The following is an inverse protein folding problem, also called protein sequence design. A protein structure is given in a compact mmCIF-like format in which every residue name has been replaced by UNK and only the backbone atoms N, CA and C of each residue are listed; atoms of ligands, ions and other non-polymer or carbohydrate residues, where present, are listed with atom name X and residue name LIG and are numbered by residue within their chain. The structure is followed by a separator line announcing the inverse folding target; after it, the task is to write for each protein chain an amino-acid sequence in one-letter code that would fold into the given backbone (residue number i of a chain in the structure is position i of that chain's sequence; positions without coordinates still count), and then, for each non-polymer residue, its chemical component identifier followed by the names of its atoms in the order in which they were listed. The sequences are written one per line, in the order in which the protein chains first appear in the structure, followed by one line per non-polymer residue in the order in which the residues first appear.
data_IF_023772031441
#
_entry.id   IF_023772031441
#
_cell.length_a   1.000
_cell.length_b   1.000
_cell.length_c   1.000
_cell.angle_alpha   90.00
_cell.angle_beta   90.00
_cell.angle_gamma   90.00
#
_symmetry.space_group_name_H-M   'P 1'
#
loop_
_entity.id
_entity.type
_entity.pdbx_description
1 polymer ?
#
# COMPACT_ATOMS: atom_id res chain seq x y z
N UNK A 1 -32.25 1.47 13.37
CA UNK A 1 -30.57 1.15 12.81
C UNK A 1 -30.17 2.42 13.34
N UNK A 2 -29.60 2.92 14.94
CA UNK A 2 -29.84 4.28 15.19
C UNK A 2 -28.49 4.88 14.24
N UNK A 3 -28.41 6.45 14.16
CA UNK A 3 -27.57 6.58 13.43
C UNK A 3 -26.08 6.80 13.70
N UNK A 4 -26.15 6.32 15.80
CA UNK A 4 -25.21 5.77 16.08
C UNK A 4 -24.22 4.72 16.08
N UNK A 5 -25.78 3.48 15.50
CA UNK A 5 -24.90 2.07 15.61
C UNK A 5 -24.37 2.42 13.92
N UNK A 6 -24.64 3.19 12.94
CA UNK A 6 -23.98 2.89 11.63
C UNK A 6 -22.83 3.63 11.48
N UNK A 7 -22.57 4.69 12.37
CA UNK A 7 -20.97 5.48 12.58
C UNK A 7 -20.30 4.13 13.31
N UNK A 8 -20.36 3.64 14.18
CA UNK A 8 -19.87 2.75 14.82
C UNK A 8 -19.05 1.59 14.18
N UNK A 9 -20.27 1.22 13.13
CA UNK A 9 -19.74 -0.07 12.00
C UNK A 9 -18.81 0.32 10.76
N UNK A 10 -19.36 1.39 10.04
CA UNK A 10 -19.00 1.93 9.18
C UNK A 10 -17.79 2.82 8.94
N UNK A 11 -17.34 3.12 9.99
CA UNK A 11 -16.58 4.42 10.21
C UNK A 11 -14.88 3.27 9.79
N UNK A 12 -14.59 2.44 10.49
CA UNK A 12 -13.47 1.98 9.66
C UNK A 12 -12.95 1.68 8.13
N UNK A 13 -14.32 1.04 7.53
CA UNK A 13 -14.65 1.07 6.28
C UNK A 13 -14.22 1.89 5.59
N UNK A 14 -14.97 2.78 6.11
CA UNK A 14 -15.27 4.43 5.59
C UNK A 14 -13.84 5.01 5.04
N UNK A 15 -13.16 5.08 6.44
CA UNK A 15 -11.64 5.97 6.35
C UNK A 15 -10.71 4.43 5.67
N UNK A 16 -11.01 3.70 5.71
CA UNK A 16 -10.01 2.83 4.69
C UNK A 16 -10.12 3.10 3.22
N UNK A 17 -11.59 3.23 2.74
CA UNK A 17 -12.16 3.60 1.66
C UNK A 17 -11.48 5.25 0.90
N UNK A 18 -11.11 6.27 2.28
CA UNK A 18 -10.93 7.55 2.22
C UNK A 18 -9.46 7.75 1.89
N UNK A 19 -8.90 6.61 2.41
CA UNK A 19 -7.49 6.59 2.12
C UNK A 19 -6.76 6.03 0.81
N UNK A 20 -7.50 4.70 0.63
CA UNK A 20 -7.85 4.27 -1.39
C UNK A 20 -8.10 5.43 -2.16
N UNK A 21 -8.75 6.44 -2.18
CA UNK A 21 -9.13 7.36 -2.92
C UNK A 21 -8.36 8.35 -2.97
N UNK A 22 -7.84 8.67 -2.02
CA UNK A 22 -6.96 9.44 -1.68
C UNK A 22 -5.18 9.26 -2.42
N UNK A 23 -5.44 7.66 -2.13
CA UNK A 23 -4.03 7.30 -2.81
C UNK A 23 -4.45 7.19 -4.22
N UNK A 24 -5.55 6.71 -4.81
CA UNK A 24 -5.53 6.92 -6.15
C UNK A 24 -5.53 8.19 -7.02
N UNK A 25 -6.15 9.21 -6.04
CA UNK A 25 -6.33 10.70 -6.40
C UNK A 25 -4.67 10.82 -6.73
N UNK A 26 -4.22 11.14 -5.52
CA UNK A 26 -2.71 11.58 -5.36
C UNK A 26 -1.70 10.80 -6.62
N UNK A 27 -1.64 9.62 -7.20
CA UNK A 27 -1.33 8.74 -7.94
C UNK A 27 -1.30 9.47 -9.39
N UNK A 28 -2.60 10.02 -9.59
CA UNK A 28 -3.11 10.43 -10.50
C UNK A 28 -2.45 12.09 -10.73
N UNK A 29 -2.58 12.48 -9.98
CA UNK A 29 -1.94 14.16 -9.73
C UNK A 29 -0.47 14.59 -9.62
N UNK A 30 0.03 13.82 -9.11
CA UNK A 30 1.37 13.56 -8.32
C UNK A 30 2.14 14.43 -9.80
N UNK A 31 2.14 13.87 -10.88
CA UNK A 31 3.19 14.30 -11.87
C UNK A 31 2.70 15.71 -12.28
N UNK A 32 1.58 16.05 -12.18
CA UNK A 32 0.77 17.57 -12.79
C UNK A 32 1.54 18.54 -11.40
N UNK A 33 1.80 17.61 -10.23
CA UNK A 33 2.49 18.85 -9.62
C UNK A 33 3.81 18.20 -9.29
N UNK A 34 4.40 18.11 -10.47
CA UNK A 34 6.04 17.81 -10.30
C UNK A 34 6.82 17.28 -8.93
N UNK A 35 5.68 16.35 -8.28
CA UNK A 35 6.47 15.57 -7.06
C UNK A 35 7.25 14.26 -8.02
N UNK A 36 8.24 14.19 -7.22
CA UNK A 36 9.33 12.91 -7.50
C UNK A 36 8.26 11.68 -8.09
N UNK A 37 9.28 10.91 -9.05
CA UNK A 37 8.61 9.58 -9.54
C UNK A 37 8.69 8.82 -8.38
N UNK A 38 7.73 7.76 -8.32
CA UNK A 38 7.77 6.75 -7.25
C UNK A 38 7.84 7.05 -5.74
N UNK A 39 7.29 8.55 -6.04
CA UNK A 39 6.73 9.40 -4.47
C UNK A 39 5.35 8.57 -4.56
N UNK A 40 4.70 7.60 -3.43
CA UNK A 40 3.32 7.11 -3.86
C UNK A 40 2.87 6.67 -1.92
N UNK A 41 1.62 7.07 -1.98
CA UNK A 41 0.87 6.83 -0.38
C UNK A 41 -0.10 5.56 -0.54
N UNK A 42 0.17 4.73 -1.50
CA UNK A 42 -0.69 3.71 -1.65
C UNK A 42 0.00 2.57 -0.69
N UNK A 43 1.13 1.95 -0.79
CA UNK A 43 1.86 1.54 0.66
C UNK A 43 1.30 1.74 2.06
N UNK A 44 1.09 3.24 2.06
CA UNK A 44 0.98 3.44 3.71
C UNK A 44 -0.71 3.57 3.95
N UNK A 45 -1.59 3.51 2.49
CA UNK A 45 -2.42 3.44 2.55
C UNK A 45 -3.13 1.58 2.50
N UNK A 46 -2.30 0.76 1.82
CA UNK A 46 -2.30 -0.22 2.16
C UNK A 46 -2.09 -1.08 3.68
N UNK A 47 -1.17 -0.32 4.62
CA UNK A 47 -0.63 -0.17 5.70
C UNK A 47 -1.99 -0.55 6.64
N UNK A 48 -2.15 0.85 6.67
CA UNK A 48 -3.68 1.06 7.36
C UNK A 48 -4.74 0.69 7.24
N UNK A 49 -5.11 0.07 5.93
CA UNK A 49 -6.37 -0.72 6.20
C UNK A 49 -6.10 -2.15 6.27
N UNK A 50 -4.82 -2.82 6.20
CA UNK A 50 -4.76 -4.05 6.84
C UNK A 50 -5.38 -3.57 8.41
N UNK A 51 -4.78 -3.15 9.09
CA UNK A 51 -4.52 -2.48 10.44
C UNK A 51 -6.50 -2.04 10.15
N UNK A 52 -7.01 -1.46 10.08
CA UNK A 52 -7.97 -1.02 10.16
C UNK A 52 -9.29 -1.93 10.04
N UNK A 53 -9.48 -2.46 8.91
CA UNK A 53 -10.35 -3.80 8.12
C UNK A 53 -10.57 -4.87 9.21
N UNK A 54 -8.72 -5.83 9.27
CA UNK A 54 -8.76 -6.77 9.80
C UNK A 54 -9.67 -7.87 9.22
N UNK A 55 -10.08 -7.52 7.70
CA UNK A 55 -10.52 -8.95 7.12
C UNK A 55 -10.11 -8.86 5.86
N UNK A 56 -10.41 -9.97 5.26
CA UNK A 56 -9.60 -10.63 3.71
C UNK A 56 -9.99 -9.07 2.63
N UNK A 57 -10.57 -8.65 2.46
CA UNK A 57 -11.12 -7.38 1.59
C UNK A 57 -10.31 -6.05 2.12
N UNK A 58 -9.22 -6.46 3.08
CA UNK A 58 -7.61 -5.92 2.90
C UNK A 58 -7.12 -6.36 2.04
N UNK A 59 -6.87 -7.31 1.45
CA UNK A 59 -6.26 -7.53 0.51
C UNK A 59 -6.11 -6.81 -0.57
N UNK A 60 -7.47 -6.55 -1.45
CA UNK A 60 -7.59 -6.55 -2.94
C UNK A 60 -7.44 -4.75 -2.60
N UNK A 61 -7.58 -3.96 -1.48
CA UNK A 61 -6.97 -2.38 -1.09
C UNK A 61 -5.64 -2.08 -2.34
N UNK A 62 -4.64 -2.50 -2.30
CA UNK A 62 -3.81 -2.08 -3.06
C UNK A 62 -3.51 -2.38 -4.48
N UNK A 63 -4.36 -3.71 -5.07
CA UNK A 63 -5.15 -3.84 -6.07
C UNK A 63 -6.19 -2.60 -7.06
N UNK A 64 -6.84 -2.55 -5.95
CA UNK A 64 -7.84 -1.47 -6.52
C UNK A 64 -7.39 0.01 -6.90
N UNK A 65 -6.47 0.34 -6.18
CA UNK A 65 -6.03 1.34 -6.02
C UNK A 65 -4.62 1.45 -7.43
N UNK A 66 -4.48 0.63 -7.38
CA UNK A 66 -3.31 0.38 -8.38
C UNK A 66 -3.51 0.15 -9.89
N UNK A 67 -4.30 -0.60 -10.42
CA UNK A 67 -5.10 -1.92 -11.12
C UNK A 67 -5.61 -0.04 -11.92
N UNK A 68 -6.93 0.09 -10.73
CA UNK A 68 -7.50 1.35 -11.28
C UNK A 68 -7.33 2.24 -11.70
N UNK A 69 -5.89 3.06 -11.03
CA UNK A 69 -5.02 4.32 -11.68
C UNK A 69 -4.50 3.73 -13.00
N UNK A 70 -4.11 2.71 -12.85
CA UNK A 70 -3.16 2.55 -14.29
C UNK A 70 -4.37 2.19 -15.43
N UNK A 71 -5.38 1.62 -15.43
CA UNK A 71 -6.29 1.92 -16.56
C UNK A 71 -6.78 3.25 -16.95
N UNK A 72 -6.65 4.06 -15.78
CA UNK A 72 -6.87 5.58 -16.15
C UNK A 72 -6.13 6.25 -16.94
N UNK A 73 -4.93 5.69 -16.51
CA UNK A 73 -3.96 6.72 -17.20
C UNK A 73 -3.13 5.99 -18.51
N UNK A 74 -4.04 4.69 -18.46
CA UNK A 74 -3.11 3.75 -19.88
C UNK A 74 -1.91 3.21 -19.79
N UNK A 75 -1.47 2.87 -18.48
CA UNK A 75 -0.31 2.59 -17.93
C UNK A 75 -0.07 0.99 -17.94
N UNK A 76 0.03 0.35 -18.69
CA UNK A 76 -0.56 -1.02 -18.69
C UNK A 76 1.25 -1.99 -19.76
N UNK A 77 2.12 -1.31 -19.71
CA UNK A 77 3.10 -2.07 -20.43
C UNK A 77 3.73 -2.88 -19.71
N UNK A 78 3.65 -2.62 -18.06
CA UNK A 78 4.47 -4.10 -17.44
C UNK A 78 3.38 -4.43 -16.31
N UNK A 79 2.35 -4.24 -16.50
CA UNK A 79 0.61 -4.23 -16.04
C UNK A 79 1.22 -5.82 -14.64
N UNK A 80 1.35 -6.45 -15.32
CA UNK A 80 1.83 -8.26 -14.89
C UNK A 80 2.53 -7.91 -13.77
N UNK A 81 3.92 -7.54 -13.57
CA UNK A 81 4.96 -7.62 -12.68
C UNK A 81 4.40 -6.08 -11.91
N UNK A 82 4.01 -4.66 -11.97
CA UNK A 82 3.63 -4.22 -10.77
C UNK A 82 2.11 -4.67 -10.58
N UNK A 83 0.97 -5.18 -10.49
CA UNK A 83 -0.35 -5.85 -9.82
C UNK A 83 0.28 -7.14 -9.06
N UNK A 84 1.06 -8.06 -9.81
CA UNK A 84 1.68 -9.37 -8.94
C UNK A 84 2.37 -8.41 -7.82
N UNK A 85 3.29 -7.43 -7.92
CA UNK A 85 4.21 -6.68 -6.52
C UNK A 85 3.26 -6.25 -5.19
N UNK A 86 2.11 -5.91 -6.24
CA UNK A 86 1.04 -5.25 -5.06
C UNK A 86 0.03 -6.03 -4.76
N UNK A 87 -0.20 -7.23 -5.32
CA UNK A 87 -0.89 -8.53 -4.92
C UNK A 87 0.14 -8.93 -3.51
N UNK A 88 1.52 -9.16 -3.75
CA UNK A 88 2.28 -9.83 -2.51
C UNK A 88 2.19 -8.88 -1.73
N UNK A 89 2.38 -7.65 -1.56
CA UNK A 89 2.59 -6.62 -1.04
C UNK A 89 1.28 -6.57 -0.34
N UNK A 90 -0.05 -6.74 -0.48
CA UNK A 90 -0.91 -6.73 0.05
C UNK A 90 -1.10 -8.07 1.09
N UNK A 91 -0.77 -9.00 0.82
CA UNK A 91 -0.85 -10.32 1.44
C UNK A 91 0.08 -10.20 2.33
N UNK A 92 1.40 -9.53 2.23
CA UNK A 92 2.43 -8.98 3.61
C UNK A 92 1.66 -8.11 4.27
N UNK A 93 1.10 -7.04 4.38
CA UNK A 93 0.51 -6.18 4.91
C UNK A 93 -0.38 -6.67 5.90
N UNK A 94 -1.20 -7.69 5.17
CA UNK A 94 -2.39 -8.38 6.01
C UNK A 94 -1.94 -9.57 7.24
N UNK A 95 -0.80 -10.38 6.59
CA UNK A 95 0.01 -11.14 7.07
C UNK A 95 0.65 -10.09 8.68
N UNK A 96 1.31 -9.26 8.30
CA UNK A 96 1.76 -8.30 9.63
C UNK A 96 0.89 -7.70 10.41
N UNK A 97 0.03 -7.46 10.29
CA UNK A 97 -1.55 -6.92 11.30
C UNK A 97 -1.51 -7.51 12.22
N UNK A 98 -0.97 -8.76 12.27
CA UNK A 98 -0.95 -10.03 13.44
C UNK A 98 0.33 -9.78 14.15
N UNK A 99 1.15 -8.87 13.96
CA UNK A 99 2.30 -9.29 15.00
C UNK A 99 2.03 -7.46 16.51
N UNK A 100 1.04 -7.16 16.16
CA UNK A 100 0.12 -6.53 17.09
C UNK A 100 0.81 -5.11 18.00
N UNK A 101 0.43 -4.20 18.92
CA UNK A 101 0.32 -3.05 18.77
C UNK A 101 2.21 -2.56 19.34
N UNK A 102 2.44 -3.27 20.33
CA UNK A 102 3.88 -3.25 20.53
C UNK A 102 5.17 -3.22 19.98
N UNK A 103 4.85 -3.66 18.99
CA UNK A 103 6.01 -3.55 17.54
C UNK A 103 5.77 -2.65 16.40
N UNK A 104 4.21 -2.30 16.54
CA UNK A 104 3.46 -1.30 15.45
C UNK A 104 4.53 -0.77 14.76
N UNK A 105 5.57 0.09 15.20
CA UNK A 105 6.38 1.31 14.54
C UNK A 105 7.19 0.16 13.77
N UNK A 106 7.93 -0.76 14.44
CA UNK A 106 8.86 -1.16 14.05
C UNK A 106 8.64 -2.26 13.20
N UNK A 107 7.04 -2.92 12.82
CA UNK A 107 6.49 -3.55 11.98
C UNK A 107 6.02 -2.92 10.61
N UNK A 108 5.91 -1.07 11.34
CA UNK A 108 5.48 -0.14 10.03
C UNK A 108 6.99 -0.38 9.17
N UNK A 109 8.02 -0.06 10.06
CA UNK A 109 9.50 0.43 9.30
C UNK A 109 9.82 -1.20 8.31
N UNK A 110 9.65 -1.78 9.15
CA UNK A 110 10.13 -2.86 8.12
C UNK A 110 9.34 -3.70 7.11
N UNK A 111 8.01 -3.55 6.92
CA UNK A 111 6.59 -3.25 5.78
C UNK A 111 7.16 -2.22 4.77
N UNK A 112 7.57 -1.15 5.00
CA UNK A 112 8.03 0.35 4.55
C UNK A 112 9.04 -0.39 3.65
N UNK A 113 10.06 -0.86 4.43
CA UNK A 113 11.79 -1.20 3.70
C UNK A 113 11.01 -2.48 3.14
N UNK A 114 10.74 -3.21 3.57
CA UNK A 114 10.66 -4.92 2.74
C UNK A 114 9.88 -4.49 1.38
N UNK A 115 8.57 -4.01 1.46
CA UNK A 115 7.94 -4.08 0.37
C UNK A 115 8.49 -2.85 -0.73
N UNK A 116 9.33 -2.06 -0.54
CA UNK A 116 9.88 -1.06 -1.40
C UNK A 116 11.06 -1.93 -1.70
N UNK A 117 11.76 -2.52 -1.40
CA UNK A 117 13.02 -3.69 -1.63
C UNK A 117 12.40 -4.74 -2.81
N UNK A 118 11.00 -5.54 -2.21
CA UNK A 118 10.33 -6.16 -3.08
C UNK A 118 10.00 -5.38 -4.54
N UNK A 119 9.29 -4.51 -3.92
CA UNK A 119 8.30 -3.77 -5.71
C UNK A 119 9.51 -3.51 -7.03
N UNK A 120 10.55 -2.95 -6.16
CA UNK A 120 12.06 -2.53 -6.50
C UNK A 120 12.90 -3.51 -7.61
N UNK A 121 13.26 -4.93 -7.12
CA UNK A 121 13.40 -5.33 -7.11
C UNK A 121 12.34 -6.53 -8.39
N UNK A 122 11.05 -6.45 -8.23
CA UNK A 122 10.13 -7.14 -9.00
C UNK A 122 9.98 -6.58 -10.52
N UNK A 123 9.88 -5.37 -10.24
CA UNK A 123 9.00 -4.55 -11.22
C UNK A 123 10.03 -3.99 -11.63
N UNK A 124 11.65 -4.17 -11.62
CA UNK A 124 12.72 -4.03 -12.83
C UNK A 124 13.19 -5.35 -13.43
N UNK A 125 13.00 -6.12 -12.32
CA UNK A 125 13.06 -7.19 -13.20
C UNK A 125 12.28 -7.66 -14.39
N UNK A 126 10.83 -7.18 -14.22
CA UNK A 126 9.73 -6.96 -15.43
C UNK A 126 10.09 -5.97 -16.52
N UNK A 127 10.68 -4.89 -15.77
CA UNK A 127 11.17 -4.02 -16.95
C UNK A 127 12.21 -4.91 -17.98
N UNK A 128 13.19 -5.13 -17.73
CA UNK A 128 14.44 -5.73 -17.79
C UNK A 128 13.22 -7.02 -18.98
N UNK A 129 12.72 -8.14 -17.89
CA UNK A 129 11.87 -9.19 -18.99
C UNK A 129 10.99 -8.43 -20.14
N UNK A 130 10.13 -7.13 -20.21
CA UNK A 130 10.15 -6.88 -21.47
C UNK A 130 11.05 -6.00 -22.69
N UNK A 131 11.90 -5.27 -22.23
CA UNK A 131 12.82 -4.68 -22.96
C UNK A 131 14.27 -5.54 -23.09
N UNK A 132 14.04 -6.80 -23.34
CA UNK A 132 15.40 -7.69 -23.20
C UNK A 132 15.75 -8.01 -24.76
N UNK A 133 16.96 -7.42 -25.04
CA UNK A 133 17.44 -7.67 -26.62
C UNK A 133 16.27 -6.13 -27.16
N UNK A 134 15.88 -5.55 -26.57
CA UNK A 134 15.64 -4.01 -27.64
C UNK A 134 16.29 -2.88 -26.85
N UNK A 135 15.95 -2.39 -25.29
CA UNK A 135 16.48 -1.74 -24.82
C UNK A 135 17.80 -2.19 -23.66
N UNK A 136 17.61 -3.15 -23.06
CA UNK A 136 18.40 -3.66 -22.24
C UNK A 136 18.68 -5.10 -23.10
N UNK A 137 20.67 -5.62 -22.67
CA UNK A 137 21.25 -6.82 -23.20
C UNK A 137 19.97 -7.76 -22.26
N UNK A 138 19.96 -9.30 -23.13
CA UNK A 138 19.37 -10.24 -23.27
C UNK A 138 19.72 -10.92 -21.56
N UNK A 139 21.25 -11.07 -21.03
CA UNK A 139 21.90 -11.81 -20.10
C UNK A 139 21.68 -10.72 -18.77
N UNK A 140 22.49 -10.99 -17.56
CA UNK A 140 22.75 -10.85 -16.38
C UNK A 140 23.07 -9.52 -16.23
N UNK A 141 24.03 -8.94 -17.11
CA UNK A 141 24.24 -7.85 -17.54
C UNK A 141 22.92 -6.49 -17.78
N UNK A 142 22.72 -7.08 -19.12
CA UNK A 142 20.90 -6.13 -18.85
C UNK A 142 19.51 -6.05 -17.42
N UNK A 143 19.93 -7.01 -16.83
CA UNK A 143 19.01 -7.06 -15.62
C UNK A 143 19.30 -6.53 -14.34
N UNK A 144 21.18 -6.39 -14.47
CA UNK A 144 21.54 -5.57 -13.63
C UNK A 144 21.43 -3.95 -14.26
N UNK A 145 21.47 -3.68 -15.40
CA UNK A 145 21.54 -2.15 -15.81
C UNK A 145 19.98 -1.76 -15.80
N UNK A 146 19.48 -2.69 -15.85
CA UNK A 146 17.90 -2.14 -15.36
C UNK A 146 17.90 -1.67 -13.69
N UNK A 147 18.32 -2.48 -13.00
CA UNK A 147 18.00 -2.05 -11.56
C UNK A 147 18.55 -1.08 -11.24
N UNK A 148 20.36 -0.67 -11.57
CA UNK A 148 20.98 0.82 -11.98
C UNK A 148 19.88 1.50 -12.28
N UNK A 149 19.78 1.97 -13.58
CA UNK A 149 18.48 2.76 -13.53
C UNK A 149 17.24 2.81 -13.04
N UNK A 150 17.18 2.03 -12.33
CA UNK A 150 15.75 2.12 -11.15
C UNK A 150 16.25 2.86 -9.97
N UNK A 151 17.27 2.70 -9.29
CA UNK A 151 18.25 3.29 -8.08
C UNK A 151 17.58 4.83 -7.96
N UNK A 152 17.17 5.59 -8.58
CA UNK A 152 16.73 6.71 -8.63
C UNK A 152 15.15 6.57 -8.19
N UNK A 153 14.12 6.00 -8.52
CA UNK A 153 12.91 5.65 -8.15
C UNK A 153 12.74 4.57 -6.59
N UNK A 154 13.17 4.01 -6.75
CA UNK A 154 13.61 2.57 -5.61
C UNK A 154 14.56 4.18 -4.16
N UNK A 155 15.24 5.17 -4.45
CA UNK A 155 15.10 5.90 -3.30
C UNK A 155 14.30 6.63 -2.73
N UNK A 156 13.59 7.54 -4.07
CA UNK A 156 12.11 8.47 -3.73
C UNK A 156 11.26 7.40 -3.10
N UNK A 157 10.78 5.88 -3.74
CA UNK A 157 10.18 5.26 -3.05
C UNK A 157 10.34 4.92 -1.43
N UNK A 158 11.38 4.35 -1.13
CA UNK A 158 12.02 4.07 0.33
C UNK A 158 12.25 5.07 1.32
N UNK A 159 12.89 6.08 0.99
CA UNK A 159 12.29 7.44 1.64
C UNK A 159 11.12 8.02 2.09
N UNK A 160 10.47 7.73 1.40
CA UNK A 160 8.70 7.71 1.10
C UNK A 160 7.88 7.24 2.34
N UNK A 161 8.24 5.68 1.91
CA UNK A 161 8.17 4.86 3.42
C UNK A 161 8.26 4.46 4.23
N UNK A 162 9.66 5.10 4.35
CA UNK A 162 10.20 4.72 5.75
C UNK A 162 9.61 5.84 6.63
N UNK A 163 8.78 7.06 5.58
CA UNK A 163 7.89 8.08 6.55
C UNK A 163 6.68 8.00 6.64
N UNK A 164 5.71 7.63 5.42
CA UNK A 164 4.72 7.55 5.21
C UNK A 164 4.12 6.37 5.83
N UNK A 165 4.62 4.94 5.85
CA UNK A 165 4.30 3.69 6.74
C UNK A 165 4.37 3.66 8.19
N UNK A 166 4.92 4.27 9.01
CA UNK A 166 5.20 4.89 10.07
C UNK A 166 4.23 5.78 10.52
N UNK A 167 3.99 6.91 9.50
CA UNK A 167 3.04 7.98 9.88
C UNK A 167 1.11 7.47 10.03
N UNK A 168 1.18 6.53 8.61
CA UNK A 168 0.26 5.53 8.66
C UNK A 168 -0.44 5.02 10.30
N UNK A 169 0.40 3.96 10.63
CA UNK A 169 0.30 3.51 11.67
C UNK A 169 0.47 3.90 13.21
N UNK A 170 0.70 5.23 12.84
CA UNK A 170 0.49 6.14 13.84
C UNK A 170 -0.19 6.89 13.92
N UNK A 171 -1.00 7.34 12.96
CA UNK A 171 -2.37 8.02 13.21
C UNK A 171 -3.73 6.25 13.39
N UNK A 172 -3.19 5.75 12.62
CA UNK A 172 -4.33 3.94 12.75
C UNK A 172 -3.90 4.08 14.61
N UNK A 173 -3.18 4.26 15.34
CA UNK A 173 -3.05 3.81 16.82
C UNK A 173 -3.68 5.19 17.71
N UNK A 174 -3.37 6.59 17.06
CA UNK A 174 -4.44 7.72 17.15
C UNK A 174 -5.56 7.48 17.92
N UNK A 175 -6.09 7.30 16.57
CA UNK A 175 -7.88 6.66 16.03
C UNK A 175 -8.23 5.41 17.01
N UNK A 176 -7.22 3.97 17.33
CA UNK A 176 -7.77 3.24 18.02
C UNK A 176 -7.96 4.25 19.74
N UNK A 177 -6.75 4.54 20.35
CA UNK A 177 -6.75 5.32 21.28
C UNK A 177 -8.05 6.00 21.49
N UNK A 178 -8.35 6.98 20.63
CA UNK A 178 -9.54 8.04 20.69
C UNK A 178 -10.88 7.23 21.05
N UNK A 179 -10.87 6.01 20.18
CA UNK A 179 -12.27 5.05 20.70
C UNK A 179 -12.03 4.49 21.77
N UNK A 180 -11.24 4.05 22.18
CA UNK A 180 -11.01 3.53 23.52
C UNK A 180 -11.26 4.37 24.59
N UNK A 181 -11.05 5.95 24.42
CA UNK A 181 -11.16 7.05 25.54
C UNK A 181 -13.02 7.79 25.22
N UNK A 182 -13.57 7.46 23.87
CA UNK A 182 -15.08 7.75 23.87
C UNK A 182 -15.56 6.21 24.00
N UNK A 183 -15.02 5.15 24.41
CA UNK A 183 -16.18 4.40 25.28
C UNK A 183 -16.82 3.92 23.70
N UNK A 184 -15.98 3.95 22.60
CA UNK A 184 -16.77 3.11 21.19
C UNK A 184 -15.98 2.21 21.10
N UNK A 185 -14.88 1.44 21.59
CA UNK A 185 -14.23 0.03 21.90
C UNK A 185 -15.34 -1.35 22.27
N UNK A 186 -16.12 -1.21 22.53
CA UNK A 186 -16.71 -2.29 23.21
C UNK A 186 -18.53 -2.63 22.75
N UNK A 187 -18.59 -2.46 21.65
CA UNK A 187 -19.41 -3.04 20.83
C UNK A 187 -19.08 -4.01 20.06
N UNK A 188 -19.51 -5.40 20.17
CA UNK A 188 -18.80 -7.00 19.31
C UNK A 188 -19.65 -6.74 18.48
N UNK A 189 -18.86 -7.25 17.23
CA UNK A 189 -19.10 -7.32 16.22
C UNK A 189 -20.11 -8.39 16.20
N UNK A 190 -21.26 -8.26 15.80
CA UNK A 190 -22.75 -9.08 16.11
C UNK A 190 -22.27 -10.04 15.03
N UNK A 191 -22.01 -11.43 16.11
CA UNK A 191 -22.13 -12.72 15.12
C UNK A 191 -22.71 -12.86 13.83
N UNK A 192 -22.70 -13.48 12.96
CA UNK A 192 -23.13 -13.66 11.50
C UNK A 192 -24.65 -14.97 12.04
N UNK A 193 -25.40 -14.18 11.93
CA UNK A 193 -26.52 -15.22 11.88
C UNK A 193 -26.39 -16.46 10.97
N UNK A 194 -26.74 -17.51 11.87
CA UNK A 194 -26.59 -19.22 11.27
C UNK A 194 -27.57 -19.34 10.08
#
# INVERSE_FOLDING_TARGET
MEARDLLTQWWRPALAAVLVVLALGFRLVREDLGLPPNLEIVTAATFAAALLLRHPVALAVPLVATVGSDVLMGNTSIALFTWSAWAVIGVAAFAVRRLGDRHRFLTALGFGVGSSVWFFLWTNAGVWFFARGVYYPAGLDGLIASYVAGLPFFRTMLVGNLVLVPAAAALVSVVERLEQHAGLAQVPAVAPSR
#
